data_IF_277718144053
#
_entry.id   IF_277718144053
#
_cell.length_a   1.000
_cell.length_b   1.000
_cell.length_c   1.000
_cell.angle_alpha   90.00
_cell.angle_beta   90.00
_cell.angle_gamma   90.00
#
_symmetry.space_group_name_H-M   'P 1'
#
loop_
_entity.id
_entity.type
_entity.pdbx_description
1 polymer ?
#
# COMPACT_ATOMS: atom_id res chain seq x y z
N UNK A 1 -8.12 -1.52 9.60
CA UNK A 1 -8.92 -1.89 10.18
C UNK A 1 -9.94 -1.54 9.65
N UNK A 2 -10.92 -2.95 9.28
CA UNK A 2 -11.95 -2.39 9.05
C UNK A 2 -13.05 -2.11 10.08
N UNK A 3 -14.01 -1.67 9.86
CA UNK A 3 -14.37 -0.81 11.33
C UNK A 3 -16.30 -0.53 10.70
N UNK A 4 -17.39 -1.45 11.70
CA UNK A 4 -18.61 -1.63 11.08
C UNK A 4 -19.63 -0.42 11.96
N UNK A 5 -18.91 0.35 12.76
CA UNK A 5 -19.61 1.59 13.51
C UNK A 5 -19.49 2.72 12.63
N UNK A 6 -19.59 3.92 13.59
CA UNK A 6 -19.79 5.23 13.03
C UNK A 6 -18.71 5.66 13.38
N UNK A 7 -17.96 6.68 12.30
CA UNK A 7 -16.15 6.91 11.99
C UNK A 7 -15.87 7.49 13.52
N UNK A 8 -17.32 8.37 13.98
CA UNK A 8 -16.94 8.85 15.43
C UNK A 8 -16.44 8.35 16.28
N UNK A 9 -17.05 7.26 16.44
CA UNK A 9 -16.96 6.32 17.53
C UNK A 9 -15.18 5.42 16.84
N UNK A 10 -14.81 5.20 16.19
CA UNK A 10 -13.36 4.57 15.42
C UNK A 10 -12.41 5.78 16.30
N UNK A 11 -12.94 7.35 15.82
CA UNK A 11 -11.91 8.44 16.25
C UNK A 11 -11.76 7.90 17.70
N UNK A 12 -13.04 8.20 18.36
CA UNK A 12 -12.77 7.88 19.59
C UNK A 12 -11.76 6.50 20.67
N UNK A 13 -11.94 5.42 19.60
CA UNK A 13 -11.05 4.35 20.39
C UNK A 13 -9.82 4.67 19.65
N UNK A 14 -9.08 5.44 18.62
CA UNK A 14 -8.00 5.62 18.45
C UNK A 14 -7.17 6.71 18.98
N UNK A 15 -8.30 7.82 19.11
CA UNK A 15 -7.64 8.98 20.18
C UNK A 15 -7.23 8.61 21.64
N UNK A 16 -8.26 7.29 22.27
CA UNK A 16 -7.88 6.76 23.45
C UNK A 16 -6.41 5.94 23.44
N UNK A 17 -6.30 5.35 22.20
CA UNK A 17 -5.24 4.60 22.53
C UNK A 17 -3.71 5.38 22.12
N UNK A 18 -4.05 6.47 21.84
CA UNK A 18 -2.87 7.19 22.00
C UNK A 18 -2.89 7.86 23.27
N UNK A 19 -3.22 7.74 23.89
CA UNK A 19 -3.10 7.96 25.73
C UNK A 19 -2.45 6.95 26.50
N UNK A 20 -2.42 5.92 25.96
CA UNK A 20 -1.81 4.89 26.44
C UNK A 20 -0.05 4.88 26.81
N UNK A 21 0.63 5.84 26.15
CA UNK A 21 1.97 5.81 26.49
C UNK A 21 1.92 7.05 26.40
N UNK A 22 2.90 8.01 27.60
CA UNK A 22 3.47 9.51 27.33
C UNK A 22 3.85 9.75 25.61
N UNK A 23 5.10 9.16 25.54
CA UNK A 23 6.05 9.25 24.49
C UNK A 23 5.74 8.73 23.20
N UNK A 24 4.51 7.99 22.92
CA UNK A 24 4.50 7.43 21.43
C UNK A 24 3.04 8.12 21.38
N UNK A 25 2.99 8.56 19.83
CA UNK A 25 1.87 8.99 19.22
C UNK A 25 1.36 8.45 18.19
N UNK A 26 0.34 7.53 17.97
CA UNK A 26 -0.21 7.29 16.61
C UNK A 26 -0.71 7.92 15.80
N UNK A 27 0.02 8.26 14.38
CA UNK A 27 -0.80 8.82 13.58
C UNK A 27 -1.85 7.97 12.66
N UNK A 28 -2.84 7.77 12.50
CA UNK A 28 -3.83 7.52 11.91
C UNK A 28 -5.01 7.96 10.39
N UNK A 29 -4.89 7.40 9.87
CA UNK A 29 -5.76 7.84 8.21
C UNK A 29 -6.67 7.04 8.52
N UNK A 30 -8.10 7.42 7.82
CA UNK A 30 -9.37 7.18 7.83
C UNK A 30 -9.81 6.80 6.29
N UNK A 31 -10.08 6.38 5.45
CA UNK A 31 -10.95 6.79 3.95
C UNK A 31 -11.16 5.41 3.60
N UNK A 32 -11.91 5.37 2.50
CA UNK A 32 -12.11 4.24 1.95
C UNK A 32 -11.33 3.70 1.19
N UNK A 33 -10.13 4.50 0.39
CA UNK A 33 -8.96 3.63 0.06
C UNK A 33 -7.69 4.42 1.00
N UNK A 34 -6.65 3.90 1.00
CA UNK A 34 -5.45 3.90 2.05
C UNK A 34 -4.23 3.37 1.86
N UNK A 35 -2.92 3.77 0.87
CA UNK A 35 -1.65 3.41 1.61
C UNK A 35 -1.19 3.19 2.67
N UNK A 36 -0.54 1.92 2.48
CA UNK A 36 0.32 1.31 3.74
C UNK A 36 1.30 0.35 3.38
N UNK A 37 2.11 0.94 3.31
CA UNK A 37 3.77 0.30 2.88
C UNK A 37 3.61 0.13 1.14
N UNK A 38 3.93 -1.07 1.26
CA UNK A 38 3.78 -1.10 -0.56
C UNK A 38 2.77 -1.68 -1.25
N UNK A 39 1.50 -1.23 -0.76
CA UNK A 39 0.19 -1.79 -1.14
C UNK A 39 -1.19 -1.00 -0.35
N UNK A 40 -1.89 -0.75 -1.46
CA UNK A 40 -2.73 -0.09 -1.76
C UNK A 40 -3.97 -0.32 -1.27
N UNK A 41 -4.72 -0.39 -0.09
CA UNK A 41 -5.68 -0.92 1.07
C UNK A 41 -7.35 -0.28 -0.07
N UNK A 42 -8.35 -1.37 -0.39
CA UNK A 42 -9.29 -0.37 -1.05
C UNK A 42 -10.59 -1.21 -0.39
N UNK A 43 -11.56 -0.89 -0.29
CA UNK A 43 -13.18 -1.08 0.50
C UNK A 43 -13.84 -1.09 -0.42
N UNK A 44 -14.25 -2.24 -0.97
CA UNK A 44 -15.30 -2.33 -1.96
C UNK A 44 -16.43 -3.10 -1.37
N UNK A 45 -17.67 -2.35 -1.13
CA UNK A 45 -18.55 -2.68 -0.90
C UNK A 45 -18.37 -3.50 0.35
N UNK A 46 -17.78 -3.57 1.51
CA UNK A 46 -17.43 -4.21 2.65
C UNK A 46 -16.10 -5.52 2.53
N UNK A 47 -15.80 -5.42 1.33
CA UNK A 47 -14.38 -6.22 0.64
C UNK A 47 -13.47 -5.59 0.79
N UNK A 48 -12.02 -6.07 1.27
CA UNK A 48 -10.78 -5.17 1.52
C UNK A 48 -10.82 -5.79 0.44
N UNK A 49 -10.16 -4.76 -0.50
CA UNK A 49 -8.99 -5.57 -1.30
C UNK A 49 -7.76 -4.69 -1.35
N UNK A 50 -7.04 -5.02 -1.97
CA UNK A 50 -5.93 -4.97 -2.03
C UNK A 50 -4.73 -4.85 -3.53
N UNK A 51 -4.47 -3.84 -3.64
CA UNK A 51 -3.18 -3.40 -4.99
C UNK A 51 -2.04 -3.12 -4.53
N UNK A 52 -0.79 -2.79 -5.77
CA UNK A 52 0.20 -2.09 -5.42
C UNK A 52 0.11 -0.58 -5.13
N UNK A 53 0.71 -0.54 -4.31
CA UNK A 53 0.76 1.03 -4.13
C UNK A 53 2.04 1.69 -4.76
N UNK A 54 1.95 2.74 -5.91
CA UNK A 54 2.62 3.54 -6.34
C UNK A 54 2.97 4.97 -5.52
N UNK A 55 4.15 5.10 -4.79
CA UNK A 55 4.22 6.71 -4.32
C UNK A 55 4.22 7.58 -5.21
N UNK A 56 3.38 8.87 -5.37
CA UNK A 56 3.70 9.92 -6.40
C UNK A 56 4.93 10.08 -6.54
N UNK A 57 5.68 10.15 -5.63
CA UNK A 57 7.00 10.62 -5.51
C UNK A 57 8.08 9.48 -6.28
N UNK A 58 7.43 8.66 -6.27
CA UNK A 58 8.13 7.08 -7.44
C UNK A 58 8.23 7.65 -8.35
N UNK A 59 9.62 8.19 -9.40
CA UNK A 59 9.69 8.12 -10.63
C UNK A 59 9.83 6.86 -11.11
N UNK A 60 9.08 6.53 -12.45
CA UNK A 60 9.29 5.44 -13.57
C UNK A 60 11.12 5.30 -13.68
N UNK A 61 12.03 5.68 -12.77
CA UNK A 61 13.31 5.18 -13.76
C UNK A 61 13.81 3.95 -13.42
N UNK A 62 13.36 3.17 -15.17
CA UNK A 62 14.15 2.24 -14.95
C UNK A 62 15.45 2.32 -15.23
N UNK A 63 16.47 1.32 -15.34
CA UNK A 63 17.46 1.33 -15.61
C UNK A 63 17.62 1.52 -17.25
N UNK A 64 18.30 1.73 -17.86
CA UNK A 64 18.21 1.52 -19.67
C UNK A 64 18.80 0.29 -19.79
N UNK A 65 17.77 -0.24 -21.17
CA UNK A 65 18.93 -1.48 -21.29
C UNK A 65 20.04 -1.16 -22.67
N UNK A 66 19.95 0.35 -23.35
CA UNK A 66 21.71 0.53 -23.11
C UNK A 66 22.72 0.19 -22.18
N UNK A 67 22.21 0.81 -21.13
CA UNK A 67 23.47 1.08 -19.94
C UNK A 67 24.26 -0.54 -20.35
N UNK A 68 25.62 0.12 -19.51
CA UNK A 68 26.66 -1.20 -19.41
C UNK A 68 26.02 -2.37 -18.03
N UNK A 69 25.18 -2.57 -17.90
CA UNK A 69 24.47 -3.82 -16.86
C UNK A 69 24.67 -5.02 -17.58
N UNK A 70 24.33 -5.81 -16.64
CA UNK A 70 24.45 -7.36 -17.29
C UNK A 70 22.88 -7.58 -17.88
N UNK A 71 22.41 -8.31 -18.77
CA UNK A 71 21.56 -8.80 -18.84
C UNK A 71 20.27 -9.59 -17.43
N UNK A 72 20.76 -10.04 -16.90
CA UNK A 72 19.72 -9.93 -15.40
C UNK A 72 19.28 -9.25 -14.48
N UNK A 73 19.84 -8.41 -14.48
CA UNK A 73 19.36 -6.71 -13.46
C UNK A 73 18.12 -6.22 -14.32
N UNK A 74 18.33 -6.21 -16.25
CA UNK A 74 16.73 -5.70 -16.47
C UNK A 74 15.75 -6.96 -16.07
N UNK A 75 16.31 -8.01 -16.62
CA UNK A 75 15.49 -8.95 -16.35
C UNK A 75 14.74 -9.27 -15.01
N UNK A 76 15.56 -8.97 -14.02
CA UNK A 76 14.85 -8.70 -12.62
C UNK A 76 14.11 -7.61 -12.34
N UNK A 77 14.02 -6.49 -13.11
CA UNK A 77 13.31 -5.42 -12.72
C UNK A 77 12.09 -5.75 -13.01
N UNK A 78 11.73 -6.24 -14.49
CA UNK A 78 10.34 -7.02 -14.88
C UNK A 78 9.65 -8.43 -14.26
N UNK A 79 10.98 -9.08 -13.27
CA UNK A 79 10.30 -10.08 -12.86
C UNK A 79 9.86 -9.68 -10.99
N UNK A 80 10.59 -8.63 -10.79
CA UNK A 80 9.97 -8.49 -9.54
C UNK A 80 8.75 -7.34 -9.47
N UNK A 81 8.68 -6.83 -10.43
CA UNK A 81 7.92 -6.02 -10.44
C UNK A 81 6.21 -6.70 -10.71
N UNK A 82 6.48 -7.75 -11.51
CA UNK A 82 5.36 -8.79 -11.53
C UNK A 82 5.14 -9.39 -10.61
N UNK A 83 6.21 -10.26 -9.94
CA UNK A 83 5.97 -11.01 -8.75
C UNK A 83 5.57 -9.94 -7.20
N UNK A 84 5.64 -8.59 -7.16
CA UNK A 84 4.98 -7.72 -6.64
C UNK A 84 3.89 -7.02 -6.64
N UNK A 85 2.64 -7.48 -8.06
CA UNK A 85 2.01 -7.38 -8.64
C UNK A 85 0.92 -8.81 -8.23
N UNK A 86 1.72 -10.01 -8.26
CA UNK A 86 0.88 -11.25 -8.32
C UNK A 86 1.00 -11.28 -6.77
N UNK A 87 1.70 -10.65 -5.76
CA UNK A 87 2.06 -10.63 -4.42
C UNK A 87 0.46 -9.64 -3.73
N UNK A 88 0.65 -8.71 -3.85
CA UNK A 88 -0.12 -7.80 -3.08
C UNK A 88 -1.32 -7.28 -3.85
N UNK A 89 -1.30 -7.58 -5.29
CA UNK A 89 -2.98 -7.46 -5.62
C UNK A 89 -3.92 -8.02 -5.16
N UNK A 90 -5.30 -8.07 -5.09
CA UNK A 90 -6.29 -9.66 -4.94
C UNK A 90 -6.59 -10.11 -6.24
N UNK A 91 -7.09 -9.04 -7.27
CA UNK A 91 -7.43 -9.60 -8.16
C UNK A 91 -6.31 -9.20 -9.52
N UNK A 92 -6.23 -9.64 -10.53
CA UNK A 92 -5.30 -9.91 -12.14
C UNK A 92 -5.85 -8.39 -12.44
N UNK A 93 -6.91 -8.05 -12.67
CA UNK A 93 -7.35 -6.51 -12.95
C UNK A 93 -6.80 -5.49 -12.21
N UNK A 94 -6.04 -5.71 -10.86
CA UNK A 94 -5.63 -4.72 -10.27
C UNK A 94 -4.29 -4.81 -10.43
N UNK A 95 -3.36 -5.05 -11.16
CA UNK A 95 -1.92 -5.39 -11.88
C UNK A 95 -1.75 -3.77 -12.01
N UNK A 96 -2.57 -2.85 -11.92
CA UNK A 96 -2.31 -1.01 -12.64
C UNK A 96 -1.08 -1.03 -11.81
#
# INVERSE_FOLDING_TARGET
MTWNKSENELKKVLDNANTWHPNIKLEYKIGKSLPFLDILLTNINGTLSTSVYHKPTAEPYVVPFISDHPRHVFENIVQTSLRRAIKYSSTFQLFN
#
